data_IF_949315929550
#
_entry.id   IF_949315929550
#
_cell.length_a   1.000
_cell.length_b   1.000
_cell.length_c   1.000
_cell.angle_alpha   90.00
_cell.angle_beta   90.00
_cell.angle_gamma   90.00
#
_symmetry.space_group_name_H-M   'P 1'
#
loop_
_entity.id
_entity.type
_entity.pdbx_description
1 polymer ?
#
# COMPACT_ATOMS: atom_id res chain seq x y z
N UNK A 1 -11.48 12.67 -9.67
CA UNK A 1 -11.97 11.72 -9.70
C UNK A 1 -11.67 10.99 -8.44
N UNK A 2 -12.06 10.31 -6.99
CA UNK A 2 -11.29 10.06 -6.13
C UNK A 2 -10.94 8.45 -6.66
N UNK A 3 -9.79 8.06 -6.49
CA UNK A 3 -10.11 6.25 -6.51
C UNK A 3 -10.50 5.06 -5.37
N UNK A 4 -11.24 4.15 -6.04
CA UNK A 4 -12.10 3.67 -5.16
C UNK A 4 -10.46 3.09 -3.84
N UNK A 5 -10.77 2.62 -2.78
CA UNK A 5 -9.80 1.81 -2.14
C UNK A 5 -10.23 0.49 -2.04
N UNK A 6 -9.86 -0.63 -2.73
CA UNK A 6 -10.63 -1.82 -2.05
C UNK A 6 -9.53 -2.79 -1.46
N UNK A 7 -9.64 -3.87 -0.41
CA UNK A 7 -9.16 -4.71 0.17
C UNK A 7 -9.07 -5.97 0.06
N UNK A 8 -8.35 -7.09 -0.42
CA UNK A 8 -8.36 -7.98 -0.78
C UNK A 8 -8.50 -8.79 0.69
N UNK A 9 -8.73 -9.93 0.91
CA UNK A 9 -8.92 -10.56 2.16
C UNK A 9 -7.17 -11.21 2.88
N UNK A 10 -6.33 -11.39 1.82
CA UNK A 10 -4.67 -11.57 1.94
C UNK A 10 -4.27 -10.00 2.20
N UNK A 11 -4.54 -9.21 1.47
CA UNK A 11 -4.46 -8.04 2.03
C UNK A 11 -3.99 -7.89 3.91
N UNK A 12 -5.50 -8.32 4.23
CA UNK A 12 -6.15 -7.96 5.87
C UNK A 12 -5.36 -8.59 6.57
N UNK A 13 -4.91 -10.24 6.35
CA UNK A 13 -3.88 -10.71 7.25
C UNK A 13 -2.62 -10.19 7.07
N UNK A 14 -1.94 -9.89 6.28
CA UNK A 14 -0.85 -9.58 5.85
C UNK A 14 -0.80 -8.27 6.84
N UNK A 15 -2.00 -7.14 6.82
CA UNK A 15 -1.58 -5.77 7.66
C UNK A 15 -1.89 -6.64 9.05
N UNK A 16 -2.67 -7.54 9.34
CA UNK A 16 -2.85 -7.44 11.24
C UNK A 16 -1.57 -8.61 11.56
N UNK A 17 -0.63 -9.15 11.01
CA UNK A 17 0.93 -9.94 11.09
C UNK A 17 1.67 -8.46 11.11
N UNK A 18 1.94 -7.71 10.19
CA UNK A 18 2.65 -6.75 10.30
C UNK A 18 2.03 -5.74 11.44
N UNK A 19 0.82 -5.57 11.96
CA UNK A 19 0.66 -4.77 12.80
C UNK A 19 1.21 -5.48 14.34
N UNK A 20 1.10 -6.55 14.37
CA UNK A 20 1.83 -7.55 15.08
C UNK A 20 3.09 -8.03 15.80
N UNK A 21 3.70 -7.52 14.66
CA UNK A 21 5.12 -7.65 14.17
C UNK A 21 6.21 -6.31 14.82
N UNK A 22 7.28 -6.33 14.49
CA UNK A 22 8.41 -5.56 14.08
C UNK A 22 8.37 -4.07 13.80
N UNK A 23 7.07 -3.95 13.07
CA UNK A 23 6.85 -2.87 12.21
C UNK A 23 5.59 -2.01 13.01
N UNK A 24 4.50 -2.69 14.47
CA UNK A 24 3.68 -2.50 14.65
C UNK A 24 3.81 -0.98 14.73
N UNK A 25 4.41 0.14 14.84
CA UNK A 25 4.78 1.18 15.47
C UNK A 25 4.95 2.35 14.38
N UNK A 26 5.15 1.91 13.12
CA UNK A 26 5.23 2.73 11.60
C UNK A 26 4.22 2.34 10.54
N UNK A 27 3.84 0.78 10.69
CA UNK A 27 3.12 0.37 9.50
C UNK A 27 2.09 1.30 9.54
N UNK A 28 0.93 1.80 10.18
CA UNK A 28 -0.12 2.85 10.18
C UNK A 28 -0.24 3.64 9.06
N UNK A 29 1.23 4.48 10.12
CA UNK A 29 1.82 6.10 9.11
C UNK A 29 1.47 5.91 7.89
N UNK A 30 2.80 5.24 7.85
CA UNK A 30 3.29 4.64 6.29
C UNK A 30 2.46 4.36 5.56
N UNK A 31 1.21 3.32 5.84
CA UNK A 31 0.03 2.98 5.10
C UNK A 31 -0.70 4.28 4.60
N UNK A 32 -1.04 5.30 6.01
CA UNK A 32 -1.94 6.15 5.51
C UNK A 32 -1.08 6.89 4.34
N UNK A 33 -0.59 7.43 4.39
CA UNK A 33 0.32 8.13 3.46
C UNK A 33 0.59 7.89 2.15
N UNK A 34 0.96 6.44 2.01
CA UNK A 34 0.57 5.83 0.67
C UNK A 34 -0.42 6.03 -0.01
N UNK A 35 -1.51 5.42 1.15
CA UNK A 35 -2.87 5.59 0.10
C UNK A 35 -3.40 7.06 0.18
N UNK A 36 -3.31 7.70 0.83
CA UNK A 36 -3.65 9.67 0.16
C UNK A 36 -3.21 10.01 -1.11
N UNK A 37 -1.89 9.61 -0.98
CA UNK A 37 -0.98 9.90 -2.45
C UNK A 37 -2.17 9.19 -3.87
N UNK A 38 -2.16 8.40 -3.68
CA UNK A 38 -2.64 6.88 -4.39
C UNK A 38 -4.18 7.36 -4.67
N UNK A 39 -5.10 7.35 -3.46
CA UNK A 39 -6.89 8.01 -3.55
C UNK A 39 -6.60 9.12 -4.13
N UNK A 40 -5.92 10.07 -4.31
CA UNK A 40 -5.81 11.61 -4.68
C UNK A 40 -4.90 11.73 -5.82
N UNK A 41 -4.76 10.98 -6.36
CA UNK A 41 -4.14 10.89 -7.76
C UNK A 41 -2.66 11.52 -7.66
N UNK A 42 -2.02 11.79 -6.70
CA UNK A 42 -0.89 12.74 -6.49
C UNK A 42 0.31 12.04 -7.31
N UNK A 43 1.11 12.68 -7.08
CA UNK A 43 2.68 11.88 -7.77
C UNK A 43 3.08 11.15 -6.32
N UNK A 44 3.82 10.28 -6.83
CA UNK A 44 4.40 9.22 -6.04
C UNK A 44 6.00 9.52 -6.19
N UNK A 45 6.55 10.09 -4.62
CA UNK A 45 7.92 10.36 -4.41
C UNK A 45 8.68 9.17 -4.96
N UNK A 46 10.07 9.70 -5.43
CA UNK A 46 10.56 8.56 -5.86
C UNK A 46 11.26 7.69 -5.00
N UNK A 47 11.09 7.43 -3.49
CA UNK A 47 11.41 6.87 -2.86
C UNK A 47 10.43 5.50 -2.18
N UNK A 48 9.44 5.53 -3.00
CA UNK A 48 8.58 4.57 -2.34
C UNK A 48 8.54 3.68 -3.93
N UNK A 49 9.71 3.91 -4.84
CA UNK A 49 9.87 2.94 -6.25
C UNK A 49 9.19 2.45 -6.69
N UNK A 50 8.55 3.22 -7.54
CA UNK A 50 6.98 2.92 -7.98
C UNK A 50 7.10 1.98 -9.02
N UNK A 51 6.90 0.95 -9.45
CA UNK A 51 7.06 0.29 -10.62
C UNK A 51 5.88 -0.99 -10.99
N UNK A 52 5.92 -1.14 -12.64
CA UNK A 52 5.05 -2.30 -12.37
C UNK A 52 5.47 -3.52 -12.02
N UNK A 53 4.80 -4.40 -11.61
CA UNK A 53 4.98 -5.84 -11.16
C UNK A 53 5.14 -6.62 -12.62
N UNK A 54 5.87 -8.17 -12.27
CA UNK A 54 6.23 -8.76 -13.65
C UNK A 54 5.94 -10.11 -12.77
N UNK A 55 5.77 -11.46 -13.83
CA UNK A 55 5.24 -12.55 -13.56
C UNK A 55 3.95 -12.57 -13.33
N UNK A 56 3.51 -13.75 -11.85
CA UNK A 56 2.35 -13.72 -11.76
C UNK A 56 1.41 -12.49 -11.08
N UNK A 57 2.68 -11.42 -10.66
CA UNK A 57 1.96 -10.05 -10.45
C UNK A 57 1.72 -9.04 -11.86
N UNK A 58 2.11 -9.70 -13.20
CA UNK A 58 1.52 -8.55 -13.86
C UNK A 58 0.24 -8.01 -13.67
N UNK A 59 0.10 -7.06 -14.06
CA UNK A 59 -0.92 -6.17 -14.33
C UNK A 59 -1.47 -4.85 -12.63
N UNK A 60 -0.71 -5.72 -11.52
CA UNK A 60 -0.32 -4.93 -10.59
C UNK A 60 1.22 -3.63 -10.53
#
# INVERSE_FOLDING_TARGET
>A
MMRKISRSSEFKKDYKRVKKGKYRATIEDSLVEILDILVNDKPIPPRYVDHPLKGNWRGF
#
